data_IF_595364946860
#
_entry.id   IF_595364946860
#
_cell.length_a   1.000
_cell.length_b   1.000
_cell.length_c   1.000
_cell.angle_alpha   90.00
_cell.angle_beta   90.00
_cell.angle_gamma   90.00
#
_symmetry.space_group_name_H-M   'P 1'
#
loop_
_entity.id
_entity.type
_entity.pdbx_description
1 polymer ?
#
# COMPACT_ATOMS: atom_id res chain seq x y z
N UNK A 1 63.51 -1.11 -44.34
CA UNK A 1 62.41 -1.56 -43.83
C UNK A 1 61.93 -1.24 -41.98
N UNK A 2 60.96 -0.06 -41.80
CA UNK A 2 60.44 0.49 -40.69
C UNK A 2 59.36 0.25 -40.65
N UNK A 3 58.70 0.02 -40.39
CA UNK A 3 56.78 0.02 -40.14
C UNK A 3 55.81 1.01 -39.39
N UNK A 4 55.49 1.77 -39.97
CA UNK A 4 54.46 2.81 -39.78
C UNK A 4 53.34 2.10 -38.90
N UNK A 5 53.23 2.44 -37.63
CA UNK A 5 51.93 1.94 -36.97
C UNK A 5 51.07 2.37 -36.52
N UNK A 6 49.92 2.59 -37.19
CA UNK A 6 48.80 3.43 -37.55
C UNK A 6 48.16 3.42 -35.90
N UNK A 7 48.05 3.65 -34.61
CA UNK A 7 47.37 3.98 -34.06
C UNK A 7 45.53 3.85 -33.93
N UNK A 8 44.87 2.96 -34.33
CA UNK A 8 43.44 3.61 -34.35
C UNK A 8 42.68 3.71 -32.78
N UNK A 9 42.28 4.95 -32.50
CA UNK A 9 41.70 5.15 -31.62
C UNK A 9 40.68 4.53 -31.79
N UNK A 10 39.78 3.94 -30.63
CA UNK A 10 38.30 3.38 -30.92
C UNK A 10 37.24 4.54 -29.91
N UNK A 11 36.25 5.02 -30.56
CA UNK A 11 35.48 5.77 -29.92
C UNK A 11 34.67 4.79 -28.73
N UNK A 12 34.03 5.22 -27.96
CA UNK A 12 33.18 4.71 -27.04
C UNK A 12 31.93 5.04 -27.46
N UNK A 13 31.25 4.31 -27.82
CA UNK A 13 30.42 4.26 -28.16
C UNK A 13 29.28 4.41 -26.34
N UNK A 14 28.70 5.75 -26.39
CA UNK A 14 28.00 6.27 -25.31
C UNK A 14 26.45 5.58 -25.58
N UNK A 15 26.17 4.72 -24.57
CA UNK A 15 24.96 4.11 -24.75
C UNK A 15 24.27 4.99 -23.71
N UNK A 16 23.34 5.67 -24.33
CA UNK A 16 22.71 6.88 -23.38
C UNK A 16 21.33 5.59 -23.08
N UNK A 17 21.56 5.79 -21.82
CA UNK A 17 20.42 4.95 -20.76
C UNK A 17 19.42 6.29 -20.89
N UNK A 18 18.14 6.13 -21.60
CA UNK A 18 17.10 6.55 -21.07
C UNK A 18 16.73 6.73 -20.09
N UNK A 19 16.68 8.20 -19.28
CA UNK A 19 16.36 8.11 -17.34
C UNK A 19 14.89 7.13 -17.13
N UNK A 20 15.49 6.08 -16.48
CA UNK A 20 14.46 5.27 -15.79
C UNK A 20 13.15 6.34 -15.00
N UNK A 21 12.11 6.31 -15.15
CA UNK A 21 11.31 7.42 -14.69
C UNK A 21 12.04 6.92 -13.42
N UNK A 22 12.25 7.36 -12.75
CA UNK A 22 12.56 7.21 -10.87
C UNK A 22 10.80 7.79 -10.43
N UNK A 23 10.04 6.78 -10.64
CA UNK A 23 8.64 6.27 -10.24
C UNK A 23 9.09 6.46 -8.42
N UNK A 24 8.50 7.63 -7.84
CA UNK A 24 8.50 7.77 -6.41
C UNK A 24 8.06 6.74 -5.84
N UNK A 25 8.65 5.90 -5.42
CA UNK A 25 8.25 4.38 -4.68
C UNK A 25 8.46 4.98 -3.32
N UNK A 26 8.25 6.16 -2.72
CA UNK A 26 8.01 6.64 -1.64
C UNK A 26 6.48 5.72 -0.80
N UNK A 27 6.41 4.64 -0.15
CA UNK A 27 4.66 3.66 0.56
C UNK A 27 4.48 5.30 1.61
N UNK A 28 4.74 6.20 1.94
CA UNK A 28 4.34 7.40 2.86
C UNK A 28 4.16 8.43 1.74
N UNK A 29 3.24 8.76 2.46
CA UNK A 29 2.45 10.45 1.82
C UNK A 29 2.19 10.92 3.24
N UNK A 30 2.24 12.84 3.29
CA UNK A 30 1.99 13.35 4.18
C UNK A 30 0.43 13.84 4.20
N UNK A 31 -0.59 14.46 5.31
CA UNK A 31 -1.41 15.39 4.76
C UNK A 31 -1.88 16.08 4.01
N UNK A 32 -0.67 16.70 3.33
CA UNK A 32 -0.70 17.86 2.55
C UNK A 32 -1.10 16.99 0.70
N UNK A 33 -0.08 15.82 0.76
CA UNK A 33 -0.41 14.86 -0.63
C UNK A 33 -2.00 14.40 -0.36
N UNK A 34 -2.40 13.86 0.67
CA UNK A 34 -3.93 13.40 0.84
C UNK A 34 -4.70 14.48 0.69
N UNK A 35 -4.92 16.18 0.95
CA UNK A 35 -5.32 16.62 0.71
C UNK A 35 -5.66 17.55 -0.49
N UNK A 36 -4.36 17.55 -1.35
CA UNK A 36 -3.98 17.94 -3.03
C UNK A 36 -4.69 16.59 -3.47
N UNK A 37 -4.58 15.19 -3.30
CA UNK A 37 -5.66 14.31 -3.99
C UNK A 37 -7.41 14.73 -3.77
N UNK A 38 -7.65 14.83 -2.80
CA UNK A 38 -8.83 14.96 -2.94
C UNK A 38 -9.54 16.23 -3.20
N UNK A 39 -8.97 17.56 -3.11
CA UNK A 39 -9.06 18.85 -3.88
C UNK A 39 -9.23 18.53 -5.47
N UNK A 40 -7.97 17.79 -6.08
CA UNK A 40 -7.96 17.86 -7.23
C UNK A 40 -9.18 16.62 -7.61
N UNK A 41 -8.77 15.81 -7.18
CA UNK A 41 -9.32 14.07 -7.50
C UNK A 41 -8.52 13.54 -8.42
N UNK A 42 -6.97 14.20 -8.24
CA UNK A 42 -5.94 13.24 -8.99
C UNK A 42 -4.91 13.12 -7.74
N UNK A 43 -4.34 12.15 -7.61
CA UNK A 43 -4.91 10.62 -8.40
C UNK A 43 -6.57 10.17 -8.14
N UNK A 44 -6.83 9.58 -8.85
CA UNK A 44 -8.31 8.94 -7.94
C UNK A 44 -7.78 8.11 -6.40
N UNK A 45 -8.25 8.77 -5.35
CA UNK A 45 -8.28 8.35 -3.96
C UNK A 45 -8.98 7.30 -3.12
N UNK A 46 -8.64 6.43 -3.01
CA UNK A 46 -9.21 5.27 -1.78
C UNK A 46 -8.50 5.67 -0.52
N UNK A 47 -9.35 6.32 0.37
CA UNK A 47 -8.59 6.41 1.96
C UNK A 47 -9.50 5.41 2.79
N UNK A 48 -8.79 4.94 3.33
CA UNK A 48 -8.49 3.71 4.26
C UNK A 48 -8.95 3.96 5.80
N UNK A 49 -9.42 4.20 6.35
CA UNK A 49 -9.12 3.84 7.84
C UNK A 49 -9.27 2.81 8.68
N UNK A 50 -8.61 2.41 9.43
CA UNK A 50 -7.88 0.95 9.38
C UNK A 50 -8.38 1.53 11.27
N UNK A 51 -8.90 2.03 11.92
CA UNK A 51 -9.35 2.11 13.07
C UNK A 51 -10.10 1.36 13.44
N UNK A 52 -10.58 0.77 14.51
CA UNK A 52 -11.74 -0.15 15.17
C UNK A 52 -12.66 0.07 14.23
N UNK A 53 -13.85 -0.10 14.01
CA UNK A 53 -14.76 0.69 13.19
C UNK A 53 -15.99 1.63 14.47
N UNK A 54 -16.47 1.16 15.40
CA UNK A 54 -17.05 2.09 16.31
C UNK A 54 -16.54 3.13 16.74
N UNK A 55 -15.24 3.75 16.01
CA UNK A 55 -14.19 4.59 16.20
C UNK A 55 -14.66 5.98 14.93
N UNK A 56 -14.77 5.15 13.59
CA UNK A 56 -15.19 6.16 12.38
C UNK A 56 -16.50 7.37 13.00
N UNK A 57 -17.53 6.85 13.55
CA UNK A 57 -18.93 8.16 13.42
C UNK A 57 -18.11 9.00 14.80
N UNK A 58 -17.25 8.82 15.65
CA UNK A 58 -16.79 10.20 16.95
C UNK A 58 -16.01 10.87 15.74
N UNK A 59 -15.00 10.63 13.95
CA UNK A 59 -13.89 11.13 13.86
C UNK A 59 -13.10 10.71 12.72
N UNK A 60 -13.20 10.76 11.36
CA UNK A 60 -12.54 10.05 10.64
C UNK A 60 -12.25 11.16 9.51
N UNK A 61 -10.98 10.89 8.71
CA UNK A 61 -10.78 12.16 7.71
C UNK A 61 -11.74 11.95 6.80
N UNK A 62 -12.03 13.14 6.14
CA UNK A 62 -12.78 13.69 5.30
C UNK A 62 -13.19 12.46 4.01
N UNK A 63 -13.65 11.51 3.27
CA UNK A 63 -13.77 10.84 2.36
C UNK A 63 -13.28 9.45 2.73
N UNK A 64 -12.89 9.50 3.73
CA UNK A 64 -12.36 7.95 4.72
C UNK A 64 -13.94 6.70 4.40
N UNK A 65 -13.24 5.58 4.05
CA UNK A 65 -13.67 4.48 4.12
C UNK A 65 -13.55 3.69 5.27
N UNK A 66 -13.95 3.24 6.29
CA UNK A 66 -14.17 2.40 7.37
C UNK A 66 -14.07 0.76 6.84
N UNK A 67 -12.22 0.86 7.33
CA UNK A 67 -12.46 -0.92 7.33
C UNK A 67 -13.55 -1.44 8.15
N UNK A 68 -14.69 -1.99 8.20
CA UNK A 68 -15.85 -2.20 8.60
C UNK A 68 -15.46 -3.85 9.04
N UNK A 69 -14.57 -4.75 8.37
CA UNK A 69 -13.79 -5.82 8.59
C UNK A 69 -12.88 -5.35 9.94
N UNK A 70 -13.12 -6.17 11.07
CA UNK A 70 -12.60 -5.69 12.24
C UNK A 70 -11.27 -6.24 12.36
N UNK A 71 -10.31 -4.92 12.07
CA UNK A 71 -8.87 -5.23 12.51
C UNK A 71 -8.14 -6.54 12.85
N UNK A 72 -8.73 -7.55 13.60
CA UNK A 72 -8.81 -9.20 13.65
C UNK A 72 -8.76 -9.92 12.74
N UNK A 73 -9.73 -9.48 11.31
CA UNK A 73 -9.73 -10.26 10.72
C UNK A 73 -8.83 -10.00 8.76
N UNK A 74 -7.13 -9.37 9.86
CA UNK A 74 -6.20 -9.47 8.52
C UNK A 74 -5.24 -11.18 8.93
N UNK A 75 -6.14 -11.55 9.66
CA UNK A 75 -5.33 -12.69 10.24
C UNK A 75 -5.81 -13.95 10.23
N UNK A 76 -5.59 -14.95 9.43
CA UNK A 76 -6.66 -16.13 9.30
C UNK A 76 -6.11 -16.44 11.14
N UNK A 77 -7.79 -16.74 11.53
CA UNK A 77 -7.90 -17.21 12.90
C UNK A 77 -7.74 -18.60 13.45
N UNK A 78 -7.44 -19.51 12.03
CA UNK A 78 -7.24 -21.17 12.21
C UNK A 78 -5.86 -21.27 12.77
N UNK A 79 -5.78 -22.35 13.31
CA UNK A 79 -4.35 -23.02 14.25
C UNK A 79 -3.39 -23.07 13.71
N UNK A 80 -3.82 -23.16 12.43
CA UNK A 80 -2.80 -23.48 10.81
C UNK A 80 -2.75 -22.33 10.29
N UNK A 81 -3.06 -20.96 10.86
CA UNK A 81 -2.85 -19.59 9.95
C UNK A 81 -1.19 -19.37 10.09
N UNK A 82 -0.64 -18.64 8.71
CA UNK A 82 0.39 -18.49 8.94
C UNK A 82 0.28 -16.94 9.51
N UNK A 83 -0.87 -16.72 10.02
CA UNK A 83 -0.90 -14.89 10.41
C UNK A 83 -1.45 -13.82 9.96
N UNK A 84 -2.04 -14.88 8.39
CA UNK A 84 -2.13 -14.06 7.48
C UNK A 84 -3.82 -14.14 7.19
N UNK A 85 -4.41 -13.25 6.59
CA UNK A 85 -5.93 -13.54 6.06
C UNK A 85 -5.84 -15.02 4.75
N UNK A 86 -7.23 -15.43 5.02
CA UNK A 86 -7.25 -16.10 3.78
C UNK A 86 -7.31 -15.52 2.36
N UNK A 87 -6.67 -16.06 1.31
CA UNK A 87 -7.19 -15.37 0.20
C UNK A 87 -8.76 -14.88 -0.88
N UNK A 88 -9.38 -16.00 -0.20
CA UNK A 88 -11.22 -15.91 0.07
C UNK A 88 -11.82 -14.98 0.88
N UNK A 89 -11.17 -14.42 2.07
CA UNK A 89 -11.28 -14.01 3.06
C UNK A 89 -10.90 -12.41 3.03
N UNK A 90 -10.04 -12.06 1.56
CA UNK A 90 -9.09 -11.00 1.16
C UNK A 90 -10.26 -10.56 0.27
N UNK A 91 -10.73 -11.27 -0.83
CA UNK A 91 -11.39 -11.03 -1.99
C UNK A 91 -12.99 -10.84 -1.43
N UNK A 92 -13.21 -10.92 0.07
CA UNK A 92 -14.63 -10.34 -0.03
C UNK A 92 -14.35 -8.91 0.95
N UNK A 93 -13.00 -9.11 1.51
CA UNK A 93 -13.08 -7.45 1.70
C UNK A 93 -12.84 -6.52 0.60
N UNK A 94 -11.89 -6.63 -0.45
CA UNK A 94 -11.63 -6.16 -1.37
C UNK A 94 -12.71 -5.94 -2.53
N UNK A 95 -14.35 -6.91 -2.06
CA UNK A 95 -15.49 -6.86 -2.62
C UNK A 95 -16.11 -5.69 -2.01
N UNK A 96 -16.07 -5.35 -1.08
CA UNK A 96 -16.85 -4.84 0.28
C UNK A 96 -16.19 -3.30 0.02
N UNK A 97 -15.27 -3.40 0.06
CA UNK A 97 -14.61 -2.07 -0.55
C UNK A 97 -14.57 -1.35 -1.94
N UNK A 98 -14.81 -2.22 -2.57
CA UNK A 98 -15.16 -1.72 -4.01
C UNK A 98 -14.08 -1.17 -4.59
N UNK A 99 -13.09 -1.61 -4.09
CA UNK A 99 -11.48 -1.38 -4.62
C UNK A 99 -11.18 -1.01 -6.09
N UNK A 100 -11.26 0.11 -6.44
CA UNK A 100 -11.04 0.77 -7.62
C UNK A 100 -9.83 0.43 -8.46
N UNK A 101 -9.21 -0.06 -9.21
CA UNK A 101 -8.36 -0.47 -10.24
C UNK A 101 -7.07 -0.19 -10.41
N UNK A 102 -7.51 1.88 -10.57
CA UNK A 102 -6.42 2.29 -10.93
C UNK A 102 -6.27 3.45 -9.69
N UNK A 103 -6.97 3.57 -8.63
CA UNK A 103 -6.63 4.44 -7.86
C UNK A 103 -5.88 4.06 -6.65
N UNK A 104 -4.91 5.22 -6.35
CA UNK A 104 -3.78 4.88 -4.85
C UNK A 104 -4.77 5.15 -3.87
N UNK A 105 -4.34 3.90 -3.11
CA UNK A 105 -5.26 3.31 -1.78
C UNK A 105 -4.22 4.15 -0.99
N UNK A 106 -4.41 5.14 0.15
CA UNK A 106 -3.71 5.27 1.38
C UNK A 106 -4.77 4.65 2.84
N UNK A 107 -3.68 4.19 3.64
CA UNK A 107 -3.69 3.22 4.57
C UNK A 107 -3.60 4.48 5.61
N UNK A 108 -4.39 4.89 6.51
CA UNK A 108 -3.82 5.50 7.80
C UNK A 108 -4.84 4.72 9.07
N UNK A 109 -4.35 5.09 10.28
CA UNK A 109 -4.63 4.62 11.50
C UNK A 109 -4.87 6.04 12.50
N UNK A 110 -5.14 5.66 13.77
CA UNK A 110 -4.65 6.85 14.87
C UNK A 110 -3.43 5.72 15.85
N UNK A 111 -3.02 4.57 15.84
CA UNK A 111 -2.19 3.83 16.61
C UNK A 111 -0.72 3.91 15.59
N UNK A 112 0.00 5.12 15.57
CA UNK A 112 1.24 4.78 15.04
C UNK A 112 1.63 3.77 13.74
N UNK A 113 0.48 3.88 13.19
CA UNK A 113 0.10 3.34 11.23
C UNK A 113 0.73 1.77 11.70
N UNK A 114 0.08 0.92 12.62
CA UNK A 114 0.41 -0.15 13.20
C UNK A 114 -0.55 -1.01 11.87
N UNK A 115 -2.00 -0.85 12.12
CA UNK A 115 -2.74 -1.17 11.81
C UNK A 115 -2.68 -0.86 10.09
N UNK A 116 -2.20 0.75 9.77
CA UNK A 116 -2.30 1.06 8.32
C UNK A 116 -1.31 0.14 7.61
N UNK A 117 -0.11 0.01 8.53
CA UNK A 117 1.11 -0.53 7.44
C UNK A 117 1.03 -2.15 7.47
N UNK A 118 -0.40 -2.80 8.68
CA UNK A 118 -0.41 -3.86 8.28
C UNK A 118 -1.33 -4.47 6.88
N UNK A 119 -2.59 -3.40 6.82
CA UNK A 119 -2.96 -3.76 5.81
C UNK A 119 -2.45 -3.39 4.11
N UNK A 120 -1.39 -2.48 4.24
CA UNK A 120 -0.66 -1.74 3.13
C UNK A 120 0.01 -2.96 2.86
N UNK A 121 0.49 -3.90 3.64
CA UNK A 121 1.18 -5.35 3.70
C UNK A 121 0.38 -6.17 3.25
N UNK A 122 -0.86 -6.52 3.46
CA UNK A 122 -1.56 -7.32 3.40
C UNK A 122 -2.46 -7.29 1.95
N UNK A 123 -2.28 -5.79 1.32
CA UNK A 123 -2.45 -5.89 -0.31
C UNK A 123 -1.63 -6.05 -0.66
N UNK A 124 -0.35 -5.66 -0.76
CA UNK A 124 0.96 -6.24 -1.41
C UNK A 124 1.03 -7.44 -1.48
N UNK A 125 0.80 -8.15 -0.55
CA UNK A 125 0.85 -9.89 -0.17
C UNK A 125 0.07 -10.53 -1.33
N UNK A 126 -1.12 -9.70 -1.08
CA UNK A 126 -1.99 -10.25 -2.40
C UNK A 126 -1.94 -9.48 -3.73
N UNK A 127 -0.80 -8.82 -3.97
CA UNK A 127 -0.59 -8.70 -5.32
C UNK A 127 -0.93 -7.35 -5.88
N UNK A 128 -1.81 -6.48 -5.15
CA UNK A 128 -2.14 -5.04 -5.49
C UNK A 128 -0.85 -4.03 -5.89
N UNK A 129 -0.64 -3.28 -6.93
CA UNK A 129 0.52 -2.99 -7.21
C UNK A 129 0.77 -1.78 -6.40
N UNK A 130 2.02 -2.40 -5.73
CA UNK A 130 2.91 -1.25 -4.77
C UNK A 130 3.21 0.04 -4.92
N UNK A 131 2.96 0.60 -6.25
CA UNK A 131 3.36 2.00 -6.21
C UNK A 131 2.21 2.50 -6.07
N UNK A 132 0.86 2.44 -5.94
CA UNK A 132 -0.39 2.57 -5.52
C UNK A 132 -0.84 2.58 -4.41
N UNK A 133 0.28 1.66 -3.29
CA UNK A 133 -0.07 1.65 -1.70
C UNK A 133 0.95 2.23 -0.62
N UNK A 134 -0.19 3.27 -0.52
CA UNK A 134 0.67 4.09 0.36
C UNK A 134 0.01 4.19 1.87
N UNK A 135 1.04 4.85 3.07
CA UNK A 135 0.27 4.54 4.83
C UNK A 135 0.63 6.45 4.58
N UNK A 136 -0.49 6.83 5.18
CA UNK A 136 -0.50 8.10 5.77
C UNK A 136 0.53 8.53 6.86
N UNK A 137 1.87 8.89 6.73
CA UNK A 137 2.58 9.55 8.00
C UNK A 137 2.15 10.37 9.45
N UNK A 138 2.56 9.50 10.28
CA UNK A 138 1.37 10.43 11.19
C UNK A 138 0.33 9.66 11.64
N UNK A 139 -0.39 9.18 10.64
CA UNK A 139 -1.67 8.84 11.19
C UNK A 139 -2.59 10.10 10.79
N UNK A 140 -4.03 9.35 11.73
CA UNK A 140 -5.12 10.51 12.22
C UNK A 140 -4.59 11.69 13.48
N UNK A 141 -3.58 11.29 13.99
CA UNK A 141 -3.22 12.22 15.12
C UNK A 141 -2.28 13.17 14.53
N UNK A 142 -1.25 13.37 13.62
CA UNK A 142 -0.52 14.11 12.74
C UNK A 142 -1.44 14.82 12.08
N UNK A 143 -2.77 14.23 11.17
CA UNK A 143 -3.84 15.10 10.40
C UNK A 143 -4.44 15.89 11.22
N UNK A 144 -4.89 15.66 12.37
CA UNK A 144 -5.46 17.13 13.51
C UNK A 144 -4.47 17.90 13.49
N UNK A 145 -2.93 17.56 14.02
CA UNK A 145 -2.11 18.49 14.81
C UNK A 145 -2.27 19.45 13.70
N UNK A 146 -2.13 18.93 12.28
CA UNK A 146 -2.12 19.83 11.07
C UNK A 146 -3.13 20.87 10.60
N UNK A 147 -4.07 20.94 11.39
CA UNK A 147 -5.19 21.58 11.28
C UNK A 147 -6.10 20.91 10.19
N UNK A 148 -6.17 19.74 9.79
CA UNK A 148 -6.95 19.81 8.83
C UNK A 148 -8.39 19.57 9.96
N UNK A 149 -9.75 19.07 8.48
CA UNK A 149 -10.97 19.38 8.78
C UNK A 149 -11.39 17.50 9.18
N UNK A 150 -12.01 17.21 10.02
CA UNK A 150 -12.77 15.59 10.44
C UNK A 150 -13.99 15.26 10.15
N UNK A 151 -14.35 14.15 10.06
CA UNK A 151 -16.01 14.45 9.84
C UNK A 151 -16.27 12.86 11.19
N UNK A 152 -17.37 12.93 11.26
CA UNK A 152 -18.25 12.48 12.03
C UNK A 152 -19.54 11.25 11.38
N UNK A 153 -20.42 10.91 11.97
CA UNK A 153 -21.03 9.95 11.22
C UNK A 153 -21.05 8.87 10.36
N UNK A 154 -21.91 7.99 10.10
CA UNK A 154 -21.69 6.65 8.86
C UNK A 154 -21.23 7.24 7.79
N UNK A 155 -20.32 6.34 7.15
CA UNK A 155 -19.98 6.18 5.52
C UNK A 155 -21.76 6.51 5.03
N UNK A 156 -21.57 7.75 4.44
CA UNK A 156 -22.44 7.84 3.31
C UNK A 156 -22.39 7.39 2.12
N UNK A 157 -23.49 6.49 1.51
CA UNK A 157 -23.29 6.51 -0.24
C UNK A 157 -22.33 6.71 -1.12
N UNK A 158 -21.42 6.41 -1.89
CA UNK A 158 -20.30 6.54 -2.59
C UNK A 158 -20.78 5.90 -3.54
N UNK A 159 -20.19 7.05 -4.97
CA UNK A 159 -20.22 6.38 -6.38
C UNK A 159 -19.32 5.23 -6.47
N UNK A 160 -20.21 4.10 -7.07
CA UNK A 160 -19.13 2.98 -7.67
C UNK A 160 -18.51 2.97 -8.44
N UNK A 161 -17.17 2.73 -8.39
CA UNK A 161 -16.50 2.85 -9.59
C UNK A 161 -16.52 2.38 -10.75
N UNK A 162 -15.96 2.84 -11.65
CA UNK A 162 -15.98 2.31 -13.13
C UNK A 162 -15.69 0.81 -13.45
N UNK A 163 -14.25 0.66 -13.10
CA UNK A 163 -13.61 -0.57 -13.00
C UNK A 163 -13.01 -0.69 -11.39
N UNK A 164 -13.26 -2.14 -10.84
CA UNK A 164 -12.77 -3.03 -9.73
C UNK A 164 -11.71 -3.49 -10.02
N UNK A 165 -10.67 -3.45 -9.15
CA UNK A 165 -9.73 -4.54 -9.17
C UNK A 165 -10.45 -6.07 -8.44
N UNK A 166 -10.55 -7.59 -8.85
CA UNK A 166 -10.72 -8.45 -8.62
C UNK A 166 -10.20 -9.65 -8.81
N UNK A 167 -8.95 -9.26 -9.03
CA UNK A 167 -7.71 -10.72 -8.87
C UNK A 167 -6.65 -10.64 -8.07
N UNK A 168 -7.05 -10.43 -6.85
CA UNK A 168 -5.77 -11.20 -5.77
C UNK A 168 -5.23 -12.24 -6.10
N UNK A 169 -3.85 -11.92 -6.16
CA UNK A 169 -2.72 -13.27 -6.20
C UNK A 169 -2.31 -13.00 -5.19
N UNK A 170 -2.02 -14.80 -4.47
CA UNK A 170 -1.12 -14.95 -3.49
C UNK A 170 0.25 -14.93 -3.38
N UNK A 171 1.02 -13.75 -3.62
CA UNK A 171 2.74 -13.75 -4.11
C UNK A 171 3.77 -14.54 -3.10
N UNK A 172 2.97 -15.42 -2.47
CA UNK A 172 3.90 -16.60 -1.89
C UNK A 172 5.14 -15.99 -0.85
N UNK A 173 5.01 -14.62 -0.56
CA UNK A 173 6.24 -13.91 0.05
C UNK A 173 6.01 -14.43 1.09
N UNK A 174 5.51 -15.40 2.37
CA UNK A 174 5.39 -15.44 3.62
C UNK A 174 6.92 -16.83 3.33
N UNK A 175 7.77 -16.60 4.49
CA UNK A 175 8.69 -17.31 5.14
C UNK A 175 8.15 -18.07 6.20
N UNK A 176 8.16 -19.39 6.25
CA UNK A 176 7.68 -20.61 7.34
C UNK A 176 8.71 -20.76 8.14
N UNK A 177 7.72 -21.19 8.79
CA UNK A 177 8.91 -21.77 10.30
C UNK A 177 10.50 -22.51 9.98
N UNK A 178 9.99 -23.70 9.15
CA UNK A 178 11.26 -24.12 9.06
C UNK A 178 12.10 -23.57 8.25
N UNK A 179 12.01 -22.48 7.16
CA UNK A 179 13.14 -21.98 6.89
C UNK A 179 13.56 -20.53 7.61
N UNK A 180 13.10 -20.10 8.45
CA UNK A 180 12.88 -19.54 9.57
C UNK A 180 14.56 -20.15 10.41
N UNK A 181 14.09 -21.37 10.91
CA UNK A 181 14.99 -21.90 11.49
C UNK A 181 16.02 -22.58 11.08
N UNK A 182 16.55 -23.17 9.77
CA UNK A 182 17.49 -23.30 8.91
C UNK A 182 18.22 -21.69 8.78
N UNK A 183 17.67 -20.48 8.62
CA UNK A 183 18.49 -19.65 8.87
C UNK A 183 18.64 -19.37 9.78
N UNK A 184 18.24 -19.68 11.27
CA UNK A 184 18.88 -19.25 12.37
C UNK A 184 20.57 -20.06 12.61
N UNK A 185 20.37 -21.46 11.69
CA UNK A 185 21.66 -22.17 11.96
C UNK A 185 22.09 -22.35 11.13
N UNK A 186 22.35 -21.64 9.76
CA UNK A 186 22.69 -20.66 8.86
C UNK A 186 22.45 -19.47 8.35
N UNK A 187 23.08 -18.42 8.80
CA UNK A 187 22.72 -17.07 8.29
C UNK A 187 23.00 -16.49 6.57
N UNK A 188 23.70 -18.08 6.25
CA UNK A 188 24.40 -17.41 4.14
C UNK A 188 22.67 -17.74 3.78
N UNK A 189 21.89 -18.82 4.52
CA UNK A 189 20.69 -18.99 3.90
C UNK A 189 19.83 -18.08 4.00
#
# INVERSE_FOLDING_TARGET
MLLQTVLRARSPLLRSYAAVSTRSLSALVDSKWVRNAQDSGKPELLLLDCNHPASYPRGHIPDAIPLTLASSLLKDPTPQSTGVVSPQLFADVVKQLQVPKHATLVFYDDEMSLKATRMWWVFRHYGFPVEQLKVLDGGLTQWVADDNAVETGELENRETPSTLWTQPVDTQKLVGFKAVQEGIADPAT
#
